data_IF_605460157415
#
_entry.id   IF_605460157415
#
_cell.length_a   1.000
_cell.length_b   1.000
_cell.length_c   1.000
_cell.angle_alpha   90.00
_cell.angle_beta   90.00
_cell.angle_gamma   90.00
#
_symmetry.space_group_name_H-M   'P 1'
#
loop_
_entity.id
_entity.type
_entity.pdbx_description
1 polymer ?
#
# COMPACT_ATOMS: atom_id res chain seq x y z
N UNK A 1 64.16 -4.10 -65.94
CA UNK A 1 63.57 -2.69 -66.45
C UNK A 1 63.46 -1.83 -65.38
N UNK A 2 64.11 -0.69 -65.71
CA UNK A 2 64.06 0.57 -64.76
C UNK A 2 62.47 1.04 -64.36
N UNK A 3 62.11 1.39 -63.32
CA UNK A 3 61.61 2.93 -63.57
C UNK A 3 61.51 3.50 -62.05
N UNK A 4 61.77 4.72 -62.15
CA UNK A 4 61.99 5.84 -60.73
C UNK A 4 61.41 6.85 -61.29
N UNK A 5 60.33 7.51 -60.44
CA UNK A 5 59.85 8.79 -60.29
C UNK A 5 59.15 9.08 -59.15
N UNK A 6 59.84 9.81 -58.36
CA UNK A 6 59.36 11.07 -56.79
C UNK A 6 58.16 11.93 -57.94
N UNK A 7 57.26 12.26 -57.18
CA UNK A 7 57.08 14.00 -56.68
C UNK A 7 55.51 13.72 -55.71
N UNK A 8 55.69 14.17 -55.10
CA UNK A 8 55.02 15.54 -54.14
C UNK A 8 53.81 15.90 -54.78
N UNK A 9 53.17 16.30 -53.25
CA UNK A 9 51.71 17.05 -53.44
C UNK A 9 50.56 16.82 -53.39
N UNK A 10 49.47 16.99 -52.85
CA UNK A 10 48.68 17.97 -51.70
C UNK A 10 47.30 17.39 -50.98
N UNK A 11 47.76 17.67 -49.92
CA UNK A 11 46.35 18.12 -48.76
C UNK A 11 45.00 17.83 -49.04
N UNK A 12 44.26 17.42 -48.60
CA UNK A 12 42.26 17.68 -48.21
C UNK A 12 42.46 16.82 -47.44
N UNK A 13 41.84 17.11 -46.40
CA UNK A 13 41.60 16.61 -44.47
C UNK A 13 40.94 15.49 -43.90
N UNK A 14 40.93 14.81 -43.48
CA UNK A 14 39.89 13.87 -42.33
C UNK A 14 40.51 14.46 -41.19
N UNK A 15 39.85 14.87 -40.11
CA UNK A 15 39.63 15.14 -38.73
C UNK A 15 39.11 13.66 -38.14
N UNK A 16 39.90 13.38 -37.37
CA UNK A 16 39.70 12.27 -36.09
C UNK A 16 40.05 12.47 -34.82
N UNK A 17 39.33 13.19 -34.49
CA UNK A 17 39.22 13.75 -33.02
C UNK A 17 39.29 13.01 -32.05
N UNK A 18 40.16 12.11 -31.31
CA UNK A 18 39.53 11.21 -30.29
C UNK A 18 38.59 11.85 -29.08
N UNK A 19 37.57 11.32 -28.65
CA UNK A 19 36.64 12.04 -27.32
C UNK A 19 37.10 10.86 -26.37
N UNK A 20 37.64 11.09 -25.37
CA UNK A 20 37.97 10.72 -24.31
C UNK A 20 36.56 10.82 -23.43
N UNK A 21 35.58 9.56 -22.77
CA UNK A 21 35.37 9.24 -21.53
C UNK A 21 34.50 10.80 -20.62
N UNK A 22 33.00 11.09 -21.43
CA UNK A 22 32.67 11.78 -20.28
C UNK A 22 31.30 10.89 -20.20
N UNK A 23 31.62 10.11 -18.45
CA UNK A 23 30.31 9.28 -18.04
C UNK A 23 29.00 10.28 -18.20
N UNK A 24 28.22 9.61 -18.63
CA UNK A 24 27.00 9.83 -18.88
C UNK A 24 25.76 8.97 -18.65
N UNK A 25 25.15 9.09 -17.13
CA UNK A 25 24.09 8.43 -16.57
C UNK A 25 22.86 8.33 -17.37
N UNK A 26 22.50 7.60 -18.26
CA UNK A 26 21.21 7.36 -18.72
C UNK A 26 20.02 7.12 -17.65
N UNK A 27 19.38 8.36 -17.19
CA UNK A 27 18.09 8.23 -16.41
C UNK A 27 17.07 8.00 -17.05
N UNK A 28 16.67 6.83 -16.93
CA UNK A 28 15.17 6.42 -17.47
C UNK A 28 14.22 7.15 -16.86
N UNK A 29 13.46 7.99 -18.10
CA UNK A 29 12.70 8.99 -17.69
C UNK A 29 11.11 8.36 -18.15
N UNK A 30 10.93 6.88 -17.39
CA UNK A 30 9.26 6.91 -17.29
C UNK A 30 8.19 6.71 -15.71
N UNK A 31 7.93 7.59 -15.58
CA UNK A 31 6.70 7.48 -14.89
C UNK A 31 6.68 7.84 -13.07
N UNK A 32 6.39 8.55 -12.65
CA UNK A 32 6.06 8.96 -11.19
C UNK A 32 6.43 8.28 -10.15
N UNK A 33 7.67 8.93 -9.49
CA UNK A 33 7.03 8.55 -8.30
C UNK A 33 6.03 9.87 -7.55
N UNK A 34 4.87 9.14 -7.70
CA UNK A 34 3.46 9.61 -6.65
C UNK A 34 4.04 9.94 -5.26
N UNK A 35 4.79 11.70 -5.54
CA UNK A 35 5.23 11.83 -3.80
C UNK A 35 3.65 12.29 -2.97
N UNK A 36 3.24 11.01 -2.57
CA UNK A 36 2.21 11.22 -1.76
C UNK A 36 2.41 12.99 -0.89
N UNK A 37 1.57 13.91 -1.00
CA UNK A 37 1.95 14.97 0.24
C UNK A 37 1.63 14.57 1.26
N UNK A 38 2.51 14.55 2.18
CA UNK A 38 2.02 14.17 3.60
C UNK A 38 1.67 15.19 4.52
N UNK A 39 0.39 15.88 3.67
CA UNK A 39 -0.53 16.73 4.22
C UNK A 39 -1.01 15.65 4.81
N UNK A 40 -1.13 15.82 6.15
CA UNK A 40 -2.12 14.78 7.42
C UNK A 40 -3.15 16.00 7.14
N UNK A 41 -4.11 15.39 6.90
CA UNK A 41 -6.02 15.87 6.71
C UNK A 41 -5.97 16.18 8.36
N UNK A 42 -6.05 17.28 8.83
CA UNK A 42 -6.12 16.76 10.34
C UNK A 42 -8.08 16.83 10.28
N UNK A 43 -8.29 16.01 11.26
CA UNK A 43 -9.97 15.67 11.56
C UNK A 43 -10.41 16.91 11.64
N UNK A 44 -11.45 17.26 11.68
CA UNK A 44 -11.87 18.71 12.22
C UNK A 44 -12.46 18.35 13.27
N UNK A 45 -11.67 18.77 14.52
CA UNK A 45 -11.54 18.48 15.81
C UNK A 45 -12.81 18.53 16.53
N UNK A 46 -14.13 19.23 16.03
CA UNK A 46 -14.79 19.38 16.28
C UNK A 46 -15.66 18.34 16.26
N UNK A 47 -16.12 17.69 15.39
CA UNK A 47 -16.68 16.61 14.95
C UNK A 47 -16.37 15.17 14.42
N UNK A 48 -14.92 14.77 14.30
CA UNK A 48 -14.11 13.93 14.28
C UNK A 48 -14.35 13.31 13.14
N UNK A 49 -14.35 13.79 12.21
CA UNK A 49 -14.30 13.75 10.28
C UNK A 49 -13.28 13.98 9.64
N UNK A 50 -12.54 13.76 8.53
CA UNK A 50 -11.79 14.08 7.78
C UNK A 50 -12.14 15.74 7.00
N UNK A 51 -11.96 16.61 6.84
CA UNK A 51 -12.59 17.85 5.95
C UNK A 51 -12.17 17.64 4.88
N UNK A 52 -13.43 18.11 3.99
CA UNK A 52 -14.41 17.22 3.00
C UNK A 52 -13.51 17.94 1.79
N UNK A 53 -12.81 17.67 1.07
CA UNK A 53 -12.33 18.18 -0.17
C UNK A 53 -12.24 17.40 -1.30
N UNK A 54 -13.09 16.10 -1.57
CA UNK A 54 -13.81 15.47 -3.02
C UNK A 54 -12.89 14.91 -3.64
N UNK A 55 -11.80 14.63 -2.58
CA UNK A 55 -10.55 13.42 -3.10
C UNK A 55 -10.62 12.15 -1.92
N UNK A 56 -10.20 11.44 -2.58
CA UNK A 56 -9.64 9.89 -1.31
C UNK A 56 -8.62 10.47 -0.78
N UNK A 57 -8.93 10.81 0.79
CA UNK A 57 -8.00 10.88 1.59
C UNK A 57 -8.07 9.63 2.58
N UNK A 58 -6.66 9.12 3.10
CA UNK A 58 -6.35 8.35 4.01
C UNK A 58 -5.56 8.53 4.79
N UNK A 59 -5.60 9.10 5.80
CA UNK A 59 -4.64 9.18 7.22
C UNK A 59 -4.11 8.56 7.67
N UNK A 60 -2.83 8.16 8.40
CA UNK A 60 -3.03 7.13 9.95
C UNK A 60 -1.91 8.24 10.39
N UNK A 61 -1.59 8.18 11.97
CA UNK A 61 -1.24 8.76 12.52
C UNK A 61 0.18 7.97 12.85
N UNK A 62 1.27 8.54 13.39
CA UNK A 62 2.33 8.01 13.31
C UNK A 62 2.26 6.97 14.61
N UNK A 63 3.11 6.07 14.59
CA UNK A 63 3.00 5.14 16.12
C UNK A 63 3.15 5.71 17.16
N UNK A 64 2.52 4.98 18.42
CA UNK A 64 2.95 6.05 19.78
C UNK A 64 4.00 5.47 19.69
N UNK A 65 4.70 6.29 20.97
CA UNK A 65 5.58 6.09 21.98
C UNK A 65 6.10 4.41 22.21
N UNK A 66 4.81 3.57 22.05
CA UNK A 66 5.48 2.21 22.62
C UNK A 66 5.21 1.24 20.81
N UNK A 67 5.13 2.08 20.06
CA UNK A 67 5.49 1.76 18.52
C UNK A 67 4.09 0.91 18.15
N UNK A 68 2.86 1.13 18.59
CA UNK A 68 1.34 0.49 18.03
C UNK A 68 0.92 1.71 17.30
N UNK A 69 -0.01 1.38 16.42
CA UNK A 69 -0.54 1.95 15.95
C UNK A 69 -2.08 1.99 16.66
N UNK A 70 -2.84 2.94 16.25
CA UNK A 70 -3.66 3.82 16.79
C UNK A 70 -4.71 4.35 16.59
N UNK A 71 -4.45 4.77 14.89
CA UNK A 71 -5.66 6.03 14.26
C UNK A 71 -5.28 5.71 12.94
N UNK A 72 -6.21 5.51 12.48
CA UNK A 72 -6.27 5.13 10.71
C UNK A 72 -7.64 6.15 10.48
N UNK A 73 -8.17 6.94 9.39
CA UNK A 73 -8.77 7.18 8.91
C UNK A 73 -9.28 7.75 7.54
N UNK A 74 -10.10 7.24 6.68
CA UNK A 74 -10.44 7.10 5.72
C UNK A 74 -11.82 8.30 5.18
N UNK A 75 -11.78 8.71 3.98
CA UNK A 75 -13.18 9.24 3.27
C UNK A 75 -13.05 8.41 2.20
N UNK A 76 -13.79 8.44 1.12
CA UNK A 76 -13.73 7.74 0.10
C UNK A 76 -14.83 7.58 -0.76
N UNK A 77 -15.10 7.51 -1.96
CA UNK A 77 -16.45 6.61 -2.69
C UNK A 77 -16.36 5.08 -3.21
N UNK A 78 -17.28 4.95 -3.71
CA UNK A 78 -17.00 3.00 -4.11
C UNK A 78 -15.87 3.13 -5.21
N UNK A 79 -15.92 4.58 -6.04
CA UNK A 79 -14.91 4.59 -7.20
C UNK A 79 -13.60 4.05 -6.67
N UNK A 80 -13.20 4.52 -5.10
CA UNK A 80 -11.63 4.79 -4.90
C UNK A 80 -11.22 3.52 -4.30
N UNK A 81 -12.43 1.88 -4.08
CA UNK A 81 -11.86 1.08 -3.97
C UNK A 81 -10.73 0.59 -4.49
N UNK A 82 -10.16 -0.46 -3.70
CA UNK A 82 -8.84 -1.34 -4.79
C UNK A 82 -9.57 -2.08 -5.59
N UNK A 83 -8.89 -2.48 -7.14
CA UNK A 83 -9.70 -2.64 -7.82
C UNK A 83 -8.48 -4.79 -8.04
N UNK A 84 -7.75 -4.29 -7.27
CA UNK A 84 -6.71 -5.39 -7.20
C UNK A 84 -6.81 -6.18 -6.16
N UNK A 85 -6.54 -7.89 -6.44
CA UNK A 85 -6.93 -8.61 -5.30
C UNK A 85 -5.98 -8.12 -4.27
N UNK A 86 -6.37 -8.11 -3.21
CA UNK A 86 -5.73 -8.07 -1.66
C UNK A 86 -4.18 -9.38 -2.42
N UNK A 87 -2.75 -8.55 -1.99
CA UNK A 87 -1.42 -8.98 -2.11
C UNK A 87 -1.63 -10.25 -0.44
N UNK A 88 -1.57 -11.22 -0.76
CA UNK A 88 -1.76 -12.57 0.10
C UNK A 88 -0.74 -12.43 1.55
N UNK A 89 0.51 -13.11 1.84
CA UNK A 89 0.63 -12.83 3.24
C UNK A 89 0.99 -11.86 3.27
N UNK A 90 0.83 -11.21 5.00
CA UNK A 90 0.85 -9.74 5.51
C UNK A 90 2.55 -10.27 6.28
N UNK A 91 3.59 -9.70 6.37
CA UNK A 91 5.21 -9.97 6.98
C UNK A 91 4.68 -8.99 7.95
N UNK A 92 4.44 -7.79 8.15
CA UNK A 92 4.89 -7.00 9.02
C UNK A 92 4.19 -7.19 10.15
N UNK A 93 4.62 -7.54 11.32
CA UNK A 93 4.43 -8.26 12.64
C UNK A 93 4.23 -6.73 13.92
N UNK A 94 2.91 -6.39 13.53
CA UNK A 94 2.74 -5.27 15.00
C UNK A 94 2.73 -5.82 16.33
N UNK A 95 2.99 -4.42 16.69
CA UNK A 95 3.48 -4.52 18.68
C UNK A 95 2.34 -5.58 19.60
N UNK A 96 3.17 -6.46 20.03
CA UNK A 96 2.37 -7.46 20.77
C UNK A 96 1.94 -8.71 20.21
N UNK A 97 2.11 -8.69 18.78
CA UNK A 97 2.09 -9.94 17.99
C UNK A 97 2.68 -11.26 18.74
N UNK A 98 1.96 -12.06 18.75
CA UNK A 98 2.32 -13.23 19.35
C UNK A 98 0.90 -14.32 18.93
N UNK A 99 1.16 -15.35 18.36
CA UNK A 99 -0.51 -16.44 17.55
C UNK A 99 -0.20 -17.51 18.60
N UNK A 100 -1.10 -18.24 18.71
CA UNK A 100 -1.22 -19.66 18.95
C UNK A 100 -2.43 -20.44 18.47
N UNK A 101 -2.70 -21.43 18.03
CA UNK A 101 -3.52 -22.60 17.99
C UNK A 101 -4.47 -23.52 18.83
N UNK A 102 -5.77 -23.17 18.87
CA UNK A 102 -6.40 -23.29 20.26
C UNK A 102 -6.95 -23.88 19.30
N UNK A 103 -8.09 -24.77 20.25
CA UNK A 103 -9.34 -25.60 19.84
C UNK A 103 -10.68 -25.04 19.95
N UNK A 104 -11.51 -24.91 19.38
CA UNK A 104 -12.70 -24.95 19.06
C UNK A 104 -13.83 -25.29 19.22
N UNK A 105 -14.98 -24.76 18.96
CA UNK A 105 -16.13 -25.66 18.99
C UNK A 105 -16.57 -26.72 19.53
N UNK A 106 -16.13 -27.98 19.05
CA UNK A 106 -16.24 -29.09 19.93
C UNK A 106 -15.22 -29.81 20.41
N UNK A 107 -14.21 -28.98 19.71
CA UNK A 107 -12.62 -29.52 20.45
C UNK A 107 -11.77 -30.22 19.69
N UNK A 108 -12.71 -30.68 18.24
CA UNK A 108 -11.61 -31.40 17.53
C UNK A 108 -11.24 -29.81 16.34
N UNK A 109 -11.63 -28.87 15.92
CA UNK A 109 -10.87 -28.11 15.19
C UNK A 109 -9.88 -27.30 15.89
N UNK A 110 -9.06 -26.88 15.26
CA UNK A 110 -7.84 -26.19 14.88
C UNK A 110 -7.80 -24.65 14.71
N UNK A 111 -7.68 -23.74 15.00
CA UNK A 111 -7.06 -22.04 14.26
C UNK A 111 -6.49 -21.17 15.12
N UNK A 112 -5.83 -20.73 13.97
CA UNK A 112 -5.08 -19.55 15.03
C UNK A 112 -5.82 -18.43 15.84
N UNK A 113 -5.39 -18.46 16.94
CA UNK A 113 -6.28 -17.43 17.35
C UNK A 113 -6.03 -15.75 17.11
N UNK A 114 -4.94 -15.31 16.49
CA UNK A 114 -4.56 -13.76 16.17
C UNK A 114 -4.94 -13.89 14.48
N UNK A 115 -5.12 -12.95 13.71
CA UNK A 115 -4.83 -12.28 13.10
C UNK A 115 -3.70 -10.50 12.63
N UNK A 116 -3.65 -10.74 11.94
CA UNK A 116 -2.83 -9.43 11.41
C UNK A 116 -3.66 -8.28 11.06
N UNK A 117 -5.05 -7.83 12.25
CA UNK A 117 -5.84 -7.51 11.17
C UNK A 117 -5.50 -5.82 11.25
N UNK A 118 -6.25 -5.36 9.90
CA UNK A 118 -6.43 -4.09 9.40
C UNK A 118 -7.20 -3.06 10.43
N UNK A 119 -6.85 -1.96 11.03
CA UNK A 119 -7.65 -0.79 11.28
C UNK A 119 -8.35 -0.54 10.28
N UNK A 120 -8.51 -0.12 9.38
CA UNK A 120 -9.32 0.11 8.30
C UNK A 120 -9.03 -0.59 6.91
N UNK A 121 -10.11 -1.72 6.82
CA UNK A 121 -9.63 -3.47 5.72
C UNK A 121 -9.74 -2.56 4.03
N UNK A 122 -8.62 -3.51 3.81
CA UNK A 122 -7.85 -3.36 2.36
C UNK A 122 -8.72 -3.32 1.26
N UNK A 123 -10.15 -3.90 1.69
CA UNK A 123 -11.28 -3.18 0.43
C UNK A 123 -11.93 -1.53 0.24
N UNK A 124 -11.29 -1.01 1.92
CA UNK A 124 -11.22 0.63 1.54
C UNK A 124 -10.10 0.97 1.17
N UNK A 125 -9.36 0.70 1.85
CA UNK A 125 -7.17 1.16 2.01
C UNK A 125 -6.93 1.19 0.75
N UNK A 126 -7.05 -0.21 0.30
CA UNK A 126 -5.88 -0.93 -0.60
C UNK A 126 -4.23 -1.23 -0.09
N UNK A 127 -3.90 -1.01 1.54
CA UNK A 127 -2.89 -0.86 1.82
C UNK A 127 -2.95 -2.54 2.61
N UNK A 128 -1.52 -3.62 2.50
CA UNK A 128 -1.63 -4.80 2.84
C UNK A 128 -0.89 -4.83 3.78
N UNK A 129 0.64 -4.40 3.85
CA UNK A 129 1.67 -4.53 4.77
C UNK A 129 1.85 -3.27 5.34
N UNK A 130 1.06 -2.57 5.99
CA UNK A 130 1.44 -0.95 6.63
C UNK A 130 1.23 -0.94 7.90
N UNK A 131 2.42 -1.09 8.89
CA UNK A 131 2.42 -1.41 10.27
C UNK A 131 1.60 0.08 10.64
N UNK A 132 1.27 1.37 10.32
CA UNK A 132 0.22 1.96 10.63
C UNK A 132 -0.79 1.66 10.86
N UNK A 133 -1.17 0.24 10.19
CA UNK A 133 -2.86 -0.05 9.66
C UNK A 133 -3.04 -1.07 10.57
N UNK A 134 -2.00 -1.64 11.24
CA UNK A 134 -2.12 -3.28 11.19
C UNK A 134 -1.67 -3.23 13.12
N UNK A 135 -2.61 -4.33 13.68
CA UNK A 135 -2.50 -4.31 15.14
C UNK A 135 -3.16 -6.14 15.58
N UNK A 136 -2.54 -6.53 16.38
CA UNK A 136 -2.93 -8.24 16.97
C UNK A 136 -4.60 -8.14 16.73
N UNK A 137 -5.16 -9.00 16.50
CA UNK A 137 -6.51 -9.11 16.02
C UNK A 137 -7.34 -10.00 16.20
N UNK A 138 -8.07 -10.85 17.07
CA UNK A 138 -8.56 -12.21 17.43
C UNK A 138 -8.83 -12.45 15.90
N UNK A 139 -8.96 -13.49 14.73
CA UNK A 139 -9.64 -14.43 13.89
C UNK A 139 -11.53 -13.59 14.15
N UNK A 140 -12.17 -13.78 15.56
CA UNK A 140 -13.60 -13.54 15.86
C UNK A 140 -14.00 -11.97 15.57
N UNK A 141 -12.80 -11.02 16.20
CA UNK A 141 -12.84 -10.01 16.06
C UNK A 141 -12.54 -9.47 14.22
N UNK A 142 -11.92 -9.92 13.96
CA UNK A 142 -11.73 -9.34 12.50
C UNK A 142 -12.15 -10.24 11.22
N UNK A 143 -12.66 -11.07 11.48
CA UNK A 143 -13.59 -11.90 10.73
C UNK A 143 -14.72 -12.83 10.81
N UNK A 144 -15.33 -12.11 12.16
CA UNK A 144 -16.67 -13.00 12.30
C UNK A 144 -16.76 -14.43 12.80
N UNK A 145 -15.41 -14.60 12.65
CA UNK A 145 -14.99 -16.42 12.59
C UNK A 145 -13.52 -17.00 12.81
N UNK A 146 -13.26 -18.29 13.61
CA UNK A 146 -12.26 -18.55 13.88
C UNK A 146 -11.43 -19.22 12.66
N UNK A 147 -12.61 -19.68 11.53
CA UNK A 147 -11.68 -20.03 10.56
C UNK A 147 -12.40 -19.52 9.16
N UNK A 148 -12.05 -18.54 8.24
CA UNK A 148 -13.13 -18.63 7.12
C UNK A 148 -13.66 -16.88 7.61
N UNK A 149 -14.40 -16.89 7.23
CA UNK A 149 -15.06 -15.35 7.39
C UNK A 149 -16.60 -15.63 7.60
N UNK A 150 -17.29 -14.75 8.82
CA UNK A 150 -18.58 -14.60 8.96
C UNK A 150 -19.35 -13.51 8.96
N UNK A 151 -19.94 -12.53 7.84
CA UNK A 151 -20.33 -11.00 7.64
C UNK A 151 -21.87 -11.30 8.09
N UNK A 152 -22.16 -12.07 8.80
CA UNK A 152 -23.85 -12.49 9.73
C UNK A 152 -23.26 -11.96 11.34
N UNK A 153 -22.11 -12.06 11.83
CA UNK A 153 -21.83 -11.99 13.13
C UNK A 153 -21.09 -10.64 13.36
N UNK A 154 -22.35 -9.91 14.38
CA UNK A 154 -22.26 -8.87 14.98
C UNK A 154 -21.01 -8.14 15.27
N UNK A 155 -20.13 -9.50 16.24
CA UNK A 155 -18.92 -9.42 17.33
C UNK A 155 -17.31 -9.22 16.19
N UNK A 156 -17.64 -9.27 14.63
CA UNK A 156 -16.75 -9.19 13.95
C UNK A 156 -17.07 -7.99 13.16
N UNK A 157 -15.46 -7.26 12.94
CA UNK A 157 -15.43 -5.80 12.19
C UNK A 157 -15.83 -5.98 10.83
N UNK A 158 -15.46 -7.40 9.79
CA UNK A 158 -16.37 -7.85 8.39
C UNK A 158 -17.84 -7.46 8.15
N UNK A 159 -18.50 -7.98 9.55
CA UNK A 159 -19.96 -7.28 9.55
C UNK A 159 -20.64 -6.12 9.52
N UNK A 160 -19.65 -4.88 9.84
CA UNK A 160 -19.96 -3.29 9.93
C UNK A 160 -19.39 -3.00 8.16
N UNK A 161 -17.83 -4.02 7.76
CA UNK A 161 -17.04 -3.19 6.34
C UNK A 161 -17.93 -3.90 5.50
N UNK A 162 -18.72 -4.93 5.54
CA UNK A 162 -19.40 -4.92 3.98
C UNK A 162 -20.58 -4.66 3.89
N UNK A 163 -21.19 -3.85 5.31
CA UNK A 163 -22.69 -3.29 4.80
C UNK A 163 -22.39 -1.25 4.70
N UNK A 164 -21.06 -1.01 5.31
CA UNK A 164 -20.24 0.32 4.51
C UNK A 164 -19.87 0.25 2.95
N UNK A 165 -19.43 -1.28 2.68
CA UNK A 165 -18.96 -1.11 1.29
C UNK A 165 -20.67 -1.11 0.30
N UNK A 166 -21.44 -2.18 0.95
CA UNK A 166 -22.56 -2.23 0.28
C UNK A 166 -23.05 -0.73 -0.26
N UNK A 167 -23.25 0.20 1.22
CA UNK A 167 -23.89 1.37 0.99
C UNK A 167 -23.06 2.34 0.22
N UNK A 168 -21.47 2.03 -0.16
CA UNK A 168 -20.72 3.10 -1.06
C UNK A 168 -21.44 2.72 -2.78
N UNK A 169 -21.71 1.43 -2.37
CA UNK A 169 -22.28 1.18 -4.19
C UNK A 169 -23.54 0.70 -4.60
N UNK A 170 -24.23 1.29 -2.90
CA UNK A 170 -25.57 1.82 -3.76
C UNK A 170 -25.61 3.74 -3.98
N UNK A 171 -24.59 3.97 -3.31
CA UNK A 171 -24.81 5.39 -3.54
C UNK A 171 -23.35 6.06 -3.70
N UNK A 172 -22.79 5.68 -4.99
CA UNK A 172 -21.70 5.76 -5.77
C UNK A 172 -21.46 7.66 -5.77
N UNK A 173 -22.33 8.59 -5.88
CA UNK A 173 -21.93 9.82 -5.61
C UNK A 173 -21.98 11.00 -4.59
N UNK A 174 -21.64 9.90 -3.33
CA UNK A 174 -21.65 10.44 -2.01
C UNK A 174 -20.22 10.32 -2.23
#
# INVERSE_FOLDING_TARGET
>A
MKEKRNSRIRLFALLVLVFTLGFGFSVDTSKQSLTVSSQAAQADENNGILAFNGQKQFVMEEKDQLGRAHSAHIQLQDKDEPKNKRPGKIKYDPVGWHNYKFYYGDGKSKSWLMNRGHLIGYQFSGVNDEGKNLVPMTAWLNSGNYKGTDEGNQSGMLYYENRLDNWLALHPNY
#
